data_IF_653546300837
#
_entry.id   IF_653546300837
#
_cell.length_a   1.000
_cell.length_b   1.000
_cell.length_c   1.000
_cell.angle_alpha   90.00
_cell.angle_beta   90.00
_cell.angle_gamma   90.00
#
_symmetry.space_group_name_H-M   'P 1'
#
loop_
_entity.id
_entity.type
_entity.pdbx_description
1 polymer ?
#
# COMPACT_ATOMS: atom_id res chain seq x y z
N UNK A 1 -38.41 -15.75 32.00
CA UNK A 1 -38.48 -15.17 30.33
C UNK A 1 -36.78 -14.88 29.96
N UNK A 2 -36.03 -15.99 30.69
CA UNK A 2 -34.07 -15.77 30.49
C UNK A 2 -33.43 -16.73 30.34
N UNK A 3 -34.27 -18.02 29.79
CA UNK A 3 -33.35 -19.48 29.44
C UNK A 3 -33.22 -19.53 28.23
N UNK A 4 -34.09 -18.49 26.99
CA UNK A 4 -34.07 -18.86 25.75
C UNK A 4 -33.03 -18.54 24.97
N UNK A 5 -32.88 -17.17 25.29
CA UNK A 5 -31.57 -16.32 24.78
C UNK A 5 -30.05 -17.22 24.67
N UNK A 6 -30.16 -17.77 25.60
CA UNK A 6 -28.67 -18.12 26.32
C UNK A 6 -28.20 -19.39 24.78
N UNK A 7 -29.23 -20.15 24.82
CA UNK A 7 -28.92 -21.72 23.75
C UNK A 7 -28.95 -21.14 22.13
N UNK A 8 -29.48 -20.11 21.60
CA UNK A 8 -29.19 -19.77 20.37
C UNK A 8 -28.24 -19.16 20.02
N UNK A 9 -27.45 -18.34 21.07
CA UNK A 9 -25.99 -18.08 21.40
C UNK A 9 -25.07 -19.12 20.96
N UNK A 10 -25.13 -19.56 22.31
CA UNK A 10 -24.20 -20.73 22.27
C UNK A 10 -24.23 -21.79 20.43
N UNK A 11 -24.85 -22.46 20.19
CA UNK A 11 -25.16 -23.03 19.48
C UNK A 11 -24.53 -22.29 17.83
N UNK A 12 -24.71 -21.16 17.41
CA UNK A 12 -24.11 -19.96 16.97
C UNK A 12 -22.36 -20.14 17.21
N UNK A 13 -22.48 -20.10 18.10
CA UNK A 13 -20.41 -19.98 18.26
C UNK A 13 -19.93 -21.58 17.74
N UNK A 14 -20.83 -22.36 18.33
CA UNK A 14 -20.09 -23.73 17.87
C UNK A 14 -20.62 -24.09 16.25
N UNK A 15 -21.52 -23.45 15.86
CA UNK A 15 -21.25 -23.08 14.01
C UNK A 15 -20.28 -23.04 13.66
N UNK A 16 -19.51 -21.63 14.19
CA UNK A 16 -18.78 -20.80 13.56
C UNK A 16 -17.57 -21.20 14.40
N UNK A 17 -17.35 -22.02 14.93
CA UNK A 17 -15.91 -22.64 15.58
C UNK A 17 -16.29 -23.88 14.60
N UNK A 18 -16.45 -24.49 14.55
CA UNK A 18 -17.21 -25.73 13.67
C UNK A 18 -16.25 -25.14 11.83
N UNK A 19 -17.15 -24.41 11.45
CA UNK A 19 -16.87 -23.51 10.20
C UNK A 19 -15.41 -23.43 9.91
N UNK A 20 -14.77 -22.69 11.17
CA UNK A 20 -13.44 -21.99 11.20
C UNK A 20 -12.53 -23.28 10.94
N UNK A 21 -12.53 -24.43 11.88
CA UNK A 21 -12.31 -25.51 11.97
C UNK A 21 -11.73 -26.09 10.77
N UNK A 22 -12.75 -26.47 9.94
CA UNK A 22 -13.24 -26.91 8.68
C UNK A 22 -12.25 -26.34 7.38
N UNK A 23 -12.73 -24.96 7.82
CA UNK A 23 -11.65 -24.23 6.41
C UNK A 23 -10.06 -24.18 6.98
N UNK A 24 -9.89 -24.16 7.98
CA UNK A 24 -8.17 -24.74 8.43
C UNK A 24 -7.85 -26.08 8.19
N UNK A 25 -8.50 -26.74 8.02
CA UNK A 25 -8.61 -28.80 7.83
C UNK A 25 -8.15 -28.24 6.71
N UNK A 26 -8.60 -27.59 5.47
CA UNK A 26 -8.41 -27.56 4.26
C UNK A 26 -7.22 -27.07 4.07
N UNK A 27 -7.07 -25.67 4.25
CA UNK A 27 -5.80 -24.92 5.01
C UNK A 27 -4.59 -25.94 4.78
N UNK A 28 -4.71 -26.33 5.30
CA UNK A 28 -3.42 -27.17 5.98
C UNK A 28 -2.84 -27.84 4.92
N UNK A 29 -4.08 -28.64 3.99
CA UNK A 29 -3.80 -29.25 3.07
C UNK A 29 -3.06 -28.71 1.70
N UNK A 30 -3.61 -27.28 1.17
CA UNK A 30 -3.55 -26.57 0.04
C UNK A 30 -2.31 -25.80 0.21
N UNK A 31 -1.84 -25.48 1.58
CA UNK A 31 -0.74 -24.77 1.50
C UNK A 31 0.70 -25.42 0.99
N UNK A 32 0.52 -26.61 1.05
CA UNK A 32 1.72 -27.10 0.84
C UNK A 32 2.23 -26.90 -0.90
N UNK A 33 1.42 -26.57 -1.41
CA UNK A 33 1.54 -26.04 -2.90
C UNK A 33 1.29 -24.43 -3.14
N UNK A 34 1.13 -23.53 -2.03
CA UNK A 34 1.69 -21.83 -1.90
C UNK A 34 3.17 -21.90 -2.42
N UNK A 35 3.26 -20.96 -3.22
CA UNK A 35 4.53 -20.32 -3.13
C UNK A 35 4.58 -18.67 -2.42
N UNK A 36 3.69 -18.50 -2.86
CA UNK A 36 3.35 -16.38 -2.26
C UNK A 36 2.09 -16.52 -1.48
N UNK A 37 2.90 -15.76 -0.73
CA UNK A 37 1.13 -14.78 0.03
C UNK A 37 -0.04 -14.49 -0.47
N UNK A 38 -0.17 -14.08 -1.44
CA UNK A 38 -1.25 -13.31 -2.84
C UNK A 38 -1.84 -15.14 -2.91
N UNK A 39 -0.91 -16.20 -2.73
CA UNK A 39 -1.86 -17.55 -3.51
C UNK A 39 -2.89 -17.85 -1.94
N UNK A 40 -2.11 -17.79 -0.95
CA UNK A 40 -3.05 -17.80 0.59
C UNK A 40 -4.24 -16.49 0.56
N UNK A 41 -3.84 -15.54 -0.25
CA UNK A 41 -5.20 -14.50 -0.13
C UNK A 41 -6.14 -14.74 -0.82
N UNK A 42 -5.71 -15.38 -2.31
CA UNK A 42 -6.69 -15.77 -3.43
C UNK A 42 -7.59 -16.72 -2.98
N UNK A 43 -6.84 -18.05 -2.39
CA UNK A 43 -7.45 -19.43 -1.52
C UNK A 43 -8.50 -18.73 -0.58
N UNK A 44 -7.79 -18.05 0.11
CA UNK A 44 -8.43 -17.81 1.23
C UNK A 44 -10.24 -16.83 0.91
N UNK A 45 -10.20 -16.10 0.37
CA UNK A 45 -11.25 -15.43 -0.55
C UNK A 45 -11.79 -16.00 -0.80
N UNK A 46 -11.19 -17.18 -1.62
CA UNK A 46 -12.51 -18.19 -2.35
C UNK A 46 -12.99 -19.03 -1.43
N UNK A 47 -12.26 -19.28 -0.32
CA UNK A 47 -13.19 -20.03 0.73
C UNK A 47 -14.44 -19.13 1.34
N UNK A 48 -14.44 -18.11 1.70
CA UNK A 48 -15.12 -16.96 2.48
C UNK A 48 -16.27 -17.07 1.37
N UNK A 49 -16.44 -16.71 0.01
CA UNK A 49 -17.13 -16.94 -1.12
C UNK A 49 -18.10 -18.11 -0.47
N UNK A 50 -17.63 -19.63 -0.43
CA UNK A 50 -18.20 -21.00 -0.53
C UNK A 50 -18.73 -20.57 0.94
N UNK A 51 -17.73 -20.49 2.13
CA UNK A 51 -18.76 -20.93 2.95
C UNK A 51 -19.04 -19.76 4.09
N UNK A 52 -19.01 -18.29 3.90
CA UNK A 52 -19.47 -17.19 4.09
C UNK A 52 -20.79 -16.81 3.10
N UNK A 53 -20.95 -17.68 2.36
CA UNK A 53 -21.86 -17.27 1.53
C UNK A 53 -22.09 -15.55 1.04
N UNK A 54 -20.21 -15.19 0.66
CA UNK A 54 -19.81 -13.79 0.50
C UNK A 54 -20.33 -14.19 -1.37
N UNK A 55 -21.03 -12.57 -2.27
CA UNK A 55 -20.77 -12.81 -3.36
C UNK A 55 -19.31 -12.12 -3.74
N UNK A 56 -19.00 -11.06 -3.10
CA UNK A 56 -17.08 -10.78 -2.74
C UNK A 56 -16.47 -10.83 -1.95
N UNK A 57 -14.91 -11.06 -2.15
CA UNK A 57 -14.52 -11.14 -1.26
C UNK A 57 -13.24 -10.35 -1.62
N UNK A 58 -12.76 -9.44 -0.96
CA UNK A 58 -11.47 -8.43 -1.05
C UNK A 58 -10.82 -8.43 0.17
N UNK A 59 -9.55 -8.72 -0.40
CA UNK A 59 -8.36 -8.39 0.65
C UNK A 59 -7.58 -7.33 0.15
N UNK A 60 -7.58 -5.91 1.15
CA UNK A 60 -6.51 -5.29 0.92
C UNK A 60 -5.33 -5.31 2.18
N UNK A 61 -4.35 -4.76 1.73
CA UNK A 61 -3.32 -4.90 2.25
C UNK A 61 -2.03 -3.74 1.94
N UNK A 62 -1.62 -3.16 3.28
CA UNK A 62 -0.47 -2.31 3.55
C UNK A 62 0.50 -2.86 2.55
N UNK A 63 1.22 -2.05 1.54
CA UNK A 63 2.08 -1.96 0.82
C UNK A 63 3.35 -0.79 0.87
N UNK A 64 4.63 -1.06 1.27
CA UNK A 64 5.63 0.45 0.32
C UNK A 64 5.35 0.50 -0.64
N UNK A 65 5.21 1.70 -1.66
CA UNK A 65 5.38 1.55 -2.99
C UNK A 65 7.19 2.14 -2.55
N UNK A 66 6.94 2.47 -3.98
CA UNK A 66 8.57 2.78 -4.44
C UNK A 66 9.25 3.63 -3.81
N UNK A 67 8.31 5.00 -3.24
CA UNK A 67 8.88 6.26 -2.55
C UNK A 67 9.18 5.71 -0.86
N UNK A 68 8.46 4.40 -0.76
CA UNK A 68 8.40 3.73 1.20
C UNK A 68 7.46 4.22 1.50
N UNK A 69 6.75 5.44 1.05
CA UNK A 69 4.99 5.32 1.69
C UNK A 69 4.41 4.34 1.45
N UNK A 70 3.54 3.82 2.66
CA UNK A 70 2.47 3.20 2.84
C UNK A 70 1.06 3.38 2.77
N UNK A 71 0.64 2.53 1.17
CA UNK A 71 -0.42 2.55 0.53
C UNK A 71 -1.16 1.57 0.96
N UNK A 72 -2.36 1.52 0.91
CA UNK A 72 -3.86 0.29 0.67
C UNK A 72 -3.71 -0.34 -0.72
N UNK A 73 -3.73 -1.11 -0.72
CA UNK A 73 -3.30 -1.70 -2.37
C UNK A 73 -4.55 -3.05 -1.98
N UNK A 74 -5.13 -3.04 -3.06
CA UNK A 74 -5.93 -4.47 -3.47
C UNK A 74 -5.15 -5.66 -3.36
N UNK A 75 -4.38 -6.90 -3.05
CA UNK A 75 -4.25 -7.68 -3.03
C UNK A 75 -4.88 -8.80 -3.96
N UNK A 76 -6.25 -9.15 -3.62
CA UNK A 76 -7.07 -10.13 -4.09
C UNK A 76 -8.69 -9.79 -4.50
N UNK A 77 -9.05 -10.06 -5.24
CA UNK A 77 -10.45 -9.70 -5.85
C UNK A 77 -10.96 -11.27 -5.65
N UNK A 78 -12.13 -11.37 -5.27
CA UNK A 78 -12.99 -12.88 -5.91
C UNK A 78 -14.18 -12.89 -6.11
N UNK A 79 -15.16 -12.83 -7.50
CA UNK A 79 -16.85 -12.64 -6.77
C UNK A 79 -16.96 -14.34 -7.56
N UNK A 80 -18.57 -14.61 -6.88
CA UNK A 80 -18.89 -15.47 -7.16
C UNK A 80 -19.40 -15.89 -8.65
N UNK A 81 -20.22 -14.80 -8.79
CA UNK A 81 -20.51 -14.45 -10.29
C UNK A 81 -19.53 -13.69 -11.28
N UNK A 82 -18.74 -14.96 -11.73
CA UNK A 82 -17.40 -13.83 -13.24
C UNK A 82 -18.16 -13.12 -13.53
N UNK A 83 -19.66 -12.65 -14.11
CA UNK A 83 -20.11 -11.57 -14.80
C UNK A 83 -20.23 -10.58 -14.81
N UNK A 84 -20.02 -10.01 -12.95
CA UNK A 84 -19.49 -8.97 -12.22
C UNK A 84 -18.96 -8.16 -12.83
N UNK A 85 -18.58 -7.10 -12.89
CA UNK A 85 -18.30 -5.80 -13.42
C UNK A 85 -17.03 -5.41 -12.50
N UNK A 86 -15.68 -5.60 -12.56
CA UNK A 86 -14.74 -5.23 -11.54
C UNK A 86 -14.71 -3.98 -11.49
N UNK A 87 -15.02 -2.94 -11.79
CA UNK A 87 -15.33 -1.55 -11.70
C UNK A 87 -16.39 -1.16 -10.90
N UNK A 88 -16.99 -2.28 -10.76
CA UNK A 88 -18.22 -2.26 -9.59
C UNK A 88 -18.00 -2.33 -7.85
N UNK A 89 -16.75 -3.20 -7.98
CA UNK A 89 -16.14 -3.47 -6.86
C UNK A 89 -15.12 -3.12 -6.64
N UNK A 90 -14.17 -3.17 -7.51
CA UNK A 90 -12.74 -2.33 -7.50
C UNK A 90 -12.89 -1.10 -7.48
N UNK A 91 -13.45 -0.23 -7.07
CA UNK A 91 -13.51 1.78 -7.08
C UNK A 91 -12.70 2.52 -6.51
N UNK A 92 -12.67 3.54 -6.55
CA UNK A 92 -12.54 4.78 -5.23
C UNK A 92 -13.19 4.43 -4.98
N UNK A 93 -14.45 4.58 -4.36
CA UNK A 93 -15.86 4.45 -3.55
C UNK A 93 -15.19 3.56 -2.36
N UNK A 94 -14.99 1.92 -2.75
CA UNK A 94 -14.71 1.39 -2.17
C UNK A 94 -13.18 1.14 -1.32
N UNK A 95 -12.72 1.88 -1.96
CA UNK A 95 -11.00 2.24 -1.40
C UNK A 95 -11.05 3.04 -0.77
N UNK A 96 -11.59 4.28 -0.59
CA UNK A 96 -12.19 5.25 0.51
C UNK A 96 -13.09 4.54 1.39
N UNK A 97 -13.36 4.00 1.50
CA UNK A 97 -14.04 3.01 2.55
C UNK A 97 -13.08 2.21 3.56
N UNK A 98 -12.12 1.23 2.51
CA UNK A 98 -11.24 0.87 3.18
C UNK A 98 -10.28 1.39 4.13
N UNK A 99 -9.45 2.40 3.01
CA UNK A 99 -8.83 3.37 4.01
C UNK A 99 -9.24 3.93 5.33
N UNK A 100 -10.75 4.64 5.31
CA UNK A 100 -11.60 4.99 6.67
C UNK A 100 -11.18 3.17 7.55
N UNK A 101 -11.47 2.19 7.14
CA UNK A 101 -11.56 1.21 7.99
C UNK A 101 -10.28 0.85 8.76
N UNK A 102 -9.44 0.96 8.04
CA UNK A 102 -7.77 0.89 8.09
C UNK A 102 -6.90 2.11 9.21
N UNK A 103 -7.84 3.43 8.90
CA UNK A 103 -7.40 4.94 9.80
C UNK A 103 -7.93 4.35 11.35
N UNK A 104 -9.15 4.47 11.01
CA UNK A 104 -10.13 3.69 12.51
C UNK A 104 -9.62 2.40 13.26
N UNK A 105 -8.98 1.67 12.33
CA UNK A 105 -8.33 0.41 13.13
C UNK A 105 -9.72 -0.46 13.64
N UNK A 106 -11.10 -0.69 13.12
CA UNK A 106 -12.38 -0.97 13.31
C UNK A 106 -12.64 -2.27 12.53
N UNK A 107 -13.20 -3.06 13.23
CA UNK A 107 -14.47 -3.99 12.52
C UNK A 107 -15.75 -3.37 12.46
N UNK A 108 -16.26 -3.60 11.28
CA UNK A 108 -17.20 -3.08 10.84
C UNK A 108 -18.27 -4.53 10.91
N UNK A 109 -18.99 -4.58 11.47
CA UNK A 109 -20.23 -5.81 11.13
C UNK A 109 -20.95 -5.60 10.07
N UNK A 110 -21.87 -6.84 9.58
CA UNK A 110 -22.44 -6.69 8.57
C UNK A 110 -23.70 -5.51 8.32
N UNK A 111 -23.53 -5.20 7.69
CA UNK A 111 -24.55 -3.69 7.37
C UNK A 111 -25.03 -3.35 6.10
N UNK A 112 -25.84 -2.92 6.13
CA UNK A 112 -26.38 -2.43 3.93
C UNK A 112 -25.72 -1.40 3.79
N UNK A 113 -25.38 -1.42 2.98
CA UNK A 113 -24.37 -0.73 1.87
C UNK A 113 -24.73 0.68 1.66
N UNK A 114 -26.17 1.03 1.88
CA UNK A 114 -27.03 1.99 2.07
C UNK A 114 -26.36 3.22 3.18
N UNK A 115 -26.11 2.14 4.20
CA UNK A 115 -25.46 2.43 5.86
C UNK A 115 -24.50 3.44 5.09
N UNK A 116 -23.65 2.60 4.88
CA UNK A 116 -22.33 2.95 4.74
C UNK A 116 -21.55 4.05 3.26
N UNK A 117 -22.51 4.00 2.20
CA UNK A 117 -22.07 4.45 1.15
C UNK A 117 -22.97 5.96 1.05
N UNK A 118 -22.72 6.12 -0.32
CA UNK A 118 -22.95 7.96 -0.56
C UNK A 118 -24.14 7.02 -1.81
N UNK A 119 -25.21 7.89 -1.72
CA UNK A 119 -26.66 7.10 -2.61
C UNK A 119 -25.54 6.80 -3.91
N UNK A 120 -25.14 6.61 -4.97
CA UNK A 120 -24.66 6.68 -6.01
C UNK A 120 -23.70 5.19 -5.79
N UNK A 121 -23.08 5.09 -5.08
CA UNK A 121 -21.56 3.16 -5.13
C UNK A 121 -23.40 2.43 -4.49
N UNK A 122 -24.13 3.11 -3.37
CA UNK A 122 -24.94 2.40 -2.82
C UNK A 122 -25.85 1.37 -3.83
N UNK A 123 -26.62 2.21 -4.38
CA UNK A 123 -27.16 2.25 -5.29
C UNK A 123 -26.83 1.27 -6.83
N UNK A 124 -25.52 1.32 -6.92
CA UNK A 124 -24.77 0.59 -7.77
C UNK A 124 -24.34 -0.89 -7.41
N UNK A 125 -24.22 -1.02 -5.92
CA UNK A 125 -24.41 -2.28 -5.39
C UNK A 125 -25.23 -3.09 -5.36
N UNK A 126 -26.34 -2.34 -4.66
CA UNK A 126 -27.72 -3.01 -5.07
C UNK A 126 -28.23 -2.89 -6.25
N UNK A 127 -27.69 -2.57 -7.22
CA UNK A 127 -28.21 -3.29 -8.31
C UNK A 127 -27.55 -4.75 -9.35
N UNK A 128 -26.31 -4.71 -8.69
CA UNK A 128 -25.71 -6.17 -8.85
C UNK A 128 -25.68 -6.82 -7.35
N UNK A 129 -27.05 -6.87 -6.54
CA UNK A 129 -27.49 -7.50 -5.56
C UNK A 129 -26.25 -7.28 -4.54
N UNK A 130 -25.20 -6.64 -4.48
CA UNK A 130 -24.32 -6.38 -2.97
C UNK A 130 -25.26 -5.13 -1.91
N UNK A 131 -25.76 -6.08 -1.15
CA UNK A 131 -27.00 -5.18 -0.85
C UNK A 131 -26.30 -4.97 1.05
N UNK A 132 -25.37 -5.81 1.09
CA UNK A 132 -25.07 -5.60 2.69
C UNK A 132 -23.28 -5.85 2.46
N UNK A 133 -22.19 -5.32 3.31
CA UNK A 133 -21.25 -5.50 3.58
C UNK A 133 -20.44 -5.49 4.82
N UNK A 134 -19.89 -5.99 4.78
CA UNK A 134 -18.83 -6.75 6.44
C UNK A 134 -17.57 -5.99 6.03
N UNK A 135 -16.81 -5.48 7.24
CA UNK A 135 -15.20 -5.37 6.77
C UNK A 135 -14.69 -5.79 8.13
N UNK A 136 -13.62 -6.48 7.72
CA UNK A 136 -12.44 -6.64 8.90
C UNK A 136 -11.08 -6.13 8.96
N UNK A 137 -10.49 -5.87 10.06
CA UNK A 137 -9.25 -5.42 10.13
C UNK A 137 -8.45 -6.36 10.90
N UNK A 138 -6.83 -6.35 10.25
CA UNK A 138 -6.39 -6.99 10.98
C UNK A 138 -4.98 -7.15 10.97
N UNK A 139 -4.26 -6.68 11.98
CA UNK A 139 -3.05 -6.47 12.25
C UNK A 139 -1.98 -7.14 12.93
N UNK A 140 -0.83 -7.06 12.33
CA UNK A 140 0.13 -8.09 13.14
C UNK A 140 1.67 -7.59 13.40
N UNK A 141 1.90 -6.81 14.25
CA UNK A 141 3.14 -5.67 14.80
C UNK A 141 4.26 -7.13 14.22
N UNK A 142 4.60 -8.41 14.40
CA UNK A 142 5.73 -9.43 14.22
C UNK A 142 6.26 -9.63 12.52
N UNK A 143 5.16 -10.38 12.23
CA UNK A 143 5.08 -10.76 10.74
C UNK A 143 5.10 -9.51 9.95
N UNK A 144 5.59 -9.70 8.73
CA UNK A 144 5.79 -8.77 7.69
C UNK A 144 5.32 -9.06 6.15
N UNK A 145 4.50 -8.50 5.67
CA UNK A 145 4.10 -8.94 3.85
C UNK A 145 5.16 -8.52 2.85
N UNK A 146 5.34 -9.53 2.84
CA UNK A 146 5.94 -9.47 1.08
C UNK A 146 5.47 -8.63 0.33
N UNK A 147 5.90 -8.05 -0.76
CA UNK A 147 5.83 -7.07 -1.77
C UNK A 147 4.20 -7.88 -2.61
N UNK A 148 3.83 -6.89 -3.13
CA UNK A 148 2.69 -7.84 -4.34
C UNK A 148 3.58 -8.34 -5.41
N UNK A 149 3.29 -9.57 -6.30
CA UNK A 149 3.79 -10.26 -7.04
C UNK A 149 3.68 -9.34 -8.61
N UNK A 150 3.42 -7.86 -8.21
CA UNK A 150 3.49 -7.36 -9.54
C UNK A 150 4.48 -5.97 -9.11
N UNK A 151 4.87 -6.10 -8.12
CA UNK A 151 6.13 -5.48 -8.07
C UNK A 151 7.45 -5.76 -8.44
N UNK A 152 8.11 -4.85 -9.04
CA UNK A 152 9.59 -4.83 -9.07
C UNK A 152 10.32 -5.63 -8.50
N UNK A 153 11.07 -6.99 -8.83
CA UNK A 153 11.83 -7.18 -7.87
C UNK A 153 13.39 -5.81 -7.45
N UNK A 154 12.97 -6.55 -5.82
CA UNK A 154 14.17 -5.40 -4.87
C UNK A 154 14.00 -3.73 -4.61
N UNK A 155 12.02 -3.58 -5.24
CA UNK A 155 11.69 -2.70 -5.34
C UNK A 155 10.87 -2.08 -3.80
N UNK A 156 9.82 -3.65 -3.24
CA UNK A 156 9.46 -3.44 -2.53
C UNK A 156 10.18 -3.52 -1.25
N UNK A 157 9.71 -2.90 0.08
CA UNK A 157 10.40 -2.90 1.49
C UNK A 157 9.13 -3.96 2.23
N UNK A 158 9.51 -4.70 3.16
CA UNK A 158 8.56 -5.49 3.90
C UNK A 158 7.54 -4.42 4.70
N UNK A 159 6.43 -4.93 4.94
CA UNK A 159 5.79 -4.01 5.69
C UNK A 159 4.75 -4.33 6.98
N UNK A 160 4.86 -3.86 7.94
CA UNK A 160 3.58 -4.55 8.90
C UNK A 160 2.49 -5.56 8.07
N UNK A 161 2.27 -6.98 9.01
CA UNK A 161 1.58 -7.69 8.78
C UNK A 161 0.04 -6.84 8.23
N UNK A 162 -0.71 -5.96 7.78
CA UNK A 162 -2.13 -5.46 8.33
C UNK A 162 -3.12 -5.15 6.92
N UNK A 163 -4.20 -6.52 7.32
CA UNK A 163 -4.88 -6.64 6.39
C UNK A 163 -6.38 -5.99 6.55
N UNK A 164 -7.29 -5.38 5.44
CA UNK A 164 -8.54 -5.04 5.61
C UNK A 164 -9.27 -6.20 4.74
N UNK A 165 -10.29 -6.98 4.91
CA UNK A 165 -11.20 -7.86 4.25
C UNK A 165 -12.65 -7.27 4.02
N UNK A 166 -13.02 -7.24 3.20
CA UNK A 166 -14.41 -6.52 2.86
C UNK A 166 -15.18 -8.07 2.55
N UNK A 167 -16.34 -8.56 2.58
CA UNK A 167 -17.31 -9.37 2.47
C UNK A 167 -18.11 -8.87 2.09
N UNK A 168 -18.56 -8.73 0.77
CA UNK A 168 -20.59 -8.30 0.23
C UNK A 168 -20.94 -9.59 0.36
N UNK A 169 -22.59 -9.11 0.39
CA UNK A 169 -23.05 -10.24 0.73
C UNK A 169 -25.01 -9.79 -0.46
N UNK A 170 -25.86 -10.69 -0.35
CA UNK A 170 -27.05 -10.17 -1.36
C UNK A 170 -27.93 -9.92 -0.15
N UNK A 171 -27.75 -11.06 0.91
CA UNK A 171 -28.79 -10.84 2.30
C UNK A 171 -28.18 -11.06 3.63
N UNK A 172 -28.50 -10.56 4.24
CA UNK A 172 -28.43 -11.07 5.63
C UNK A 172 -28.76 -11.95 6.47
N UNK A 173 -27.27 -12.76 6.25
CA UNK A 173 -27.83 -14.27 6.79
C UNK A 173 -27.57 -14.79 8.43
N UNK A 174 -28.26 -15.40 9.40
CA UNK A 174 -27.55 -15.68 10.72
C UNK A 174 -26.10 -15.45 10.82
N UNK A 175 -25.18 -15.89 10.04
CA UNK A 175 -23.81 -16.57 9.92
C UNK A 175 -23.20 -15.34 10.27
N UNK A 176 -22.15 -14.68 11.62
CA UNK A 176 -21.93 -13.96 11.70
C UNK A 176 -20.63 -13.88 10.69
N UNK A 177 -19.79 -13.65 9.22
CA UNK A 177 -18.81 -13.85 8.75
C UNK A 177 -17.60 -13.07 9.30
N UNK A 178 -17.62 -12.01 10.27
CA UNK A 178 -16.78 -11.29 11.31
C UNK A 178 -16.20 -12.37 11.89
N UNK A 179 -17.28 -13.30 12.90
CA UNK A 179 -16.94 -13.80 14.10
C UNK A 179 -16.06 -15.30 13.58
N UNK A 180 -16.18 -15.96 12.13
CA UNK A 180 -15.52 -16.90 11.24
C UNK A 180 -14.17 -16.35 10.93
N UNK A 181 -13.99 -14.91 10.35
CA UNK A 181 -12.58 -14.55 10.53
C UNK A 181 -11.94 -14.19 11.54
N UNK A 182 -12.56 -13.70 12.75
CA UNK A 182 -12.01 -13.44 13.88
C UNK A 182 -11.17 -14.75 14.23
N UNK A 183 -11.44 -16.14 14.16
CA UNK A 183 -11.04 -17.11 14.95
C UNK A 183 -9.68 -17.90 13.62
N UNK A 184 -10.68 -17.06 12.36
CA UNK A 184 -9.73 -17.76 10.75
C UNK A 184 -8.24 -17.14 10.69
N UNK A 185 -8.24 -16.15 10.63
CA UNK A 185 -7.16 -15.11 10.03
C UNK A 185 -5.87 -15.23 11.27
N UNK A 186 -5.96 -15.26 12.97
CA UNK A 186 -4.83 -15.25 13.38
C UNK A 186 -4.47 -16.91 12.92
N UNK A 187 -4.85 -18.13 12.84
CA UNK A 187 -4.28 -18.93 12.30
C UNK A 187 -4.30 -19.32 11.51
N UNK A 188 -4.31 -18.74 10.28
CA UNK A 188 -4.00 -18.39 8.68
C UNK A 188 -2.30 -17.84 8.95
N UNK A 189 -2.40 -16.87 9.38
CA UNK A 189 -1.36 -16.06 9.52
C UNK A 189 0.14 -16.56 9.96
N UNK A 190 -0.13 -17.85 11.46
CA UNK A 190 0.62 -18.58 11.76
C UNK A 190 0.66 -19.84 10.70
N UNK A 191 -0.07 -20.46 9.30
CA UNK A 191 -0.04 -21.75 9.56
C UNK A 191 1.25 -20.73 7.92
N UNK A 192 0.73 -19.72 7.62
CA UNK A 192 1.37 -19.16 6.70
C UNK A 192 3.05 -18.55 6.74
N UNK A 193 3.06 -17.99 7.78
CA UNK A 193 4.29 -17.73 8.60
C UNK A 193 5.71 -19.48 8.53
N UNK A 194 4.56 -20.42 9.11
CA UNK A 194 5.73 -21.75 9.40
C UNK A 194 5.61 -22.31 8.21
N UNK A 195 4.40 -21.92 7.05
CA UNK A 195 5.24 -22.38 5.50
C UNK A 195 6.25 -21.70 4.94
N UNK A 196 6.82 -20.13 5.90
CA UNK A 196 7.76 -19.24 5.03
C UNK A 196 7.02 -18.37 3.95
N UNK A 197 5.69 -18.07 4.08
CA UNK A 197 4.93 -17.43 2.90
C UNK A 197 4.78 -15.60 3.69
N UNK A 198 5.60 -15.45 4.71
CA UNK A 198 5.86 -14.48 5.55
C UNK A 198 7.37 -14.14 5.61
N UNK A 199 7.98 -12.73 5.29
CA UNK A 199 8.84 -12.27 5.54
C UNK A 199 9.04 -11.93 7.39
N UNK A 200 10.14 -12.82 7.95
CA UNK A 200 10.38 -12.23 9.23
C UNK A 200 11.93 -11.54 9.21
N UNK A 201 11.88 -10.35 10.09
CA UNK A 201 12.61 -9.58 10.28
C UNK A 201 13.93 -9.92 10.35
N UNK A 202 15.17 -9.93 10.10
CA UNK A 202 16.42 -10.68 10.31
C UNK A 202 17.31 -10.34 11.58
N UNK A 203 16.45 -8.83 12.00
CA UNK A 203 17.03 -8.01 13.62
C UNK A 203 16.73 -8.81 14.77
N UNK A 204 16.13 -10.34 14.50
CA UNK A 204 15.95 -11.39 15.83
C UNK A 204 16.71 -12.32 15.21
N UNK A 205 17.98 -12.56 14.94
CA UNK A 205 18.67 -13.74 15.20
C UNK A 205 19.08 -13.87 16.75
N UNK A 206 19.03 -15.02 17.15
CA UNK A 206 19.18 -15.24 18.63
C UNK A 206 21.14 -14.67 19.18
N UNK A 207 21.23 -14.49 20.32
CA UNK A 207 22.81 -14.26 20.35
C UNK A 207 23.41 -15.11 20.16
N UNK A 208 24.45 -15.71 19.38
CA UNK A 208 25.68 -16.92 19.37
C UNK A 208 26.73 -16.01 18.28
N UNK A 209 27.67 -15.16 19.12
CA UNK A 209 28.97 -15.95 19.13
C UNK A 209 30.07 -14.72 19.54
N UNK A 210 30.50 -14.22 20.26
CA UNK A 210 32.11 -13.27 20.83
C UNK A 210 33.01 -13.59 20.55
N UNK A 211 33.03 -13.69 18.78
CA UNK A 211 34.28 -13.26 18.23
C UNK A 211 34.02 -13.25 16.87
N UNK A 212 33.74 -11.80 16.60
CA UNK A 212 34.56 -11.29 15.57
C UNK A 212 34.62 -9.71 15.22
N UNK A 213 35.79 -9.28 15.91
CA UNK A 213 36.85 -8.17 15.69
C UNK A 213 35.95 -6.95 14.78
N UNK A 214 35.48 -6.25 15.10
CA UNK A 214 35.78 -4.39 15.01
C UNK A 214 36.19 -3.90 13.70
N UNK A 215 34.71 -3.93 12.66
CA UNK A 215 34.97 -3.07 11.74
C UNK A 215 34.48 -1.66 12.18
N UNK A 216 34.80 -0.88 11.60
CA UNK A 216 34.32 0.38 12.04
C UNK A 216 32.59 0.77 10.39
N UNK A 217 31.91 1.00 10.88
CA UNK A 217 30.64 1.09 10.24
C UNK A 217 31.45 3.28 9.67
N UNK A 218 31.41 3.51 8.48
CA UNK A 218 31.47 4.37 8.28
C UNK A 218 29.73 5.69 8.40
N UNK A 219 29.90 6.56 9.06
CA UNK A 219 28.80 7.38 9.58
C UNK A 219 28.67 8.24 8.09
N UNK A 220 27.72 8.02 7.63
CA UNK A 220 27.11 8.56 6.40
C UNK A 220 27.29 9.90 6.25
N UNK A 221 27.68 10.67 5.66
CA UNK A 221 28.09 12.41 5.54
C UNK A 221 26.96 12.37 4.53
N UNK A 222 25.88 13.16 4.99
CA UNK A 222 24.87 13.45 4.02
C UNK A 222 25.48 14.99 3.03
N UNK A 223 26.25 15.18 3.02
CA UNK A 223 26.82 16.10 1.82
C UNK A 223 27.15 15.53 0.49
N UNK A 224 27.09 14.37 0.56
CA UNK A 224 27.26 13.49 -0.72
C UNK A 224 26.16 13.07 -1.60
N UNK A 225 24.95 13.22 -1.02
CA UNK A 225 23.87 13.26 -1.51
C UNK A 225 23.43 14.22 -2.73
N UNK A 226 23.88 15.28 -2.53
CA UNK A 226 22.94 16.03 -3.59
C UNK A 226 23.98 16.58 -4.51
N UNK A 227 25.14 15.89 -4.94
CA UNK A 227 25.97 16.01 -5.85
C UNK A 227 25.84 14.63 -6.98
N UNK A 228 24.69 13.78 -6.48
CA UNK A 228 24.50 13.00 -7.64
C UNK A 228 22.87 13.07 -8.16
N UNK A 229 21.84 14.06 -7.52
CA UNK A 229 20.79 14.16 -7.64
C UNK A 229 20.61 15.06 -9.08
N UNK A 230 19.66 14.50 -10.15
CA UNK A 230 19.63 15.43 -11.25
C UNK A 230 18.59 16.54 -11.54
N UNK A 231 18.48 17.57 -11.27
CA UNK A 231 17.45 18.58 -11.79
C UNK A 231 17.12 17.81 -12.89
N UNK A 232 15.82 18.57 -12.66
CA UNK A 232 14.61 18.67 -14.08
C UNK A 232 14.11 19.96 -13.98
N UNK A 233 13.46 20.20 -15.44
CA UNK A 233 12.91 21.88 -15.20
C UNK A 233 11.17 21.35 -15.00
N UNK A 234 10.54 21.97 -14.56
CA UNK A 234 8.93 21.40 -13.86
C UNK A 234 8.31 21.90 -15.52
N UNK A 235 7.52 21.47 -16.10
CA UNK A 235 6.99 21.54 -17.33
C UNK A 235 5.86 22.68 -17.10
N UNK A 236 4.88 22.54 -15.90
CA UNK A 236 3.57 23.22 -15.61
C UNK A 236 3.84 24.70 -16.32
N UNK A 237 4.63 25.60 -16.24
CA UNK A 237 5.21 26.84 -16.83
C UNK A 237 5.52 27.23 -18.57
N UNK A 238 5.94 26.07 -19.17
CA UNK A 238 5.96 25.86 -20.34
C UNK A 238 4.67 25.71 -21.11
N UNK A 239 3.84 25.09 -20.72
CA UNK A 239 2.49 24.73 -21.35
C UNK A 239 1.78 25.85 -21.39
N UNK A 240 1.49 26.69 -20.57
CA UNK A 240 1.04 28.10 -20.69
C UNK A 240 1.76 28.96 -21.48
N UNK A 241 3.40 29.10 -21.98
CA UNK A 241 4.01 29.64 -22.84
C UNK A 241 4.29 29.49 -24.05
N UNK A 242 3.66 28.16 -24.61
CA UNK A 242 3.78 27.99 -26.10
C UNK A 242 3.03 28.70 -27.40
N UNK A 243 2.64 29.44 -26.64
CA UNK A 243 1.47 30.45 -27.84
C UNK A 243 2.07 31.89 -28.48
N UNK A 244 3.83 31.96 -27.39
CA UNK A 244 4.31 32.91 -27.98
C UNK A 244 6.04 32.62 -28.58
N UNK A 245 6.10 32.72 -29.41
CA UNK A 245 8.06 31.88 -29.42
C UNK A 245 8.96 33.21 -29.23
N UNK A 246 8.74 34.45 -28.82
CA UNK A 246 9.64 35.49 -28.75
C UNK A 246 8.98 36.04 -27.25
N UNK A 247 8.61 34.91 -26.59
CA UNK A 247 8.28 35.59 -25.24
C UNK A 247 8.99 34.63 -24.10
N UNK A 248 10.24 33.80 -24.60
CA UNK A 248 10.85 32.80 -23.97
C UNK A 248 11.72 32.98 -22.73
N UNK A 249 11.64 34.55 -22.60
CA UNK A 249 12.03 34.69 -21.31
C UNK A 249 11.66 34.17 -20.05
N UNK A 250 12.36 33.25 -19.29
CA UNK A 250 12.05 32.96 -18.39
C UNK A 250 12.18 34.40 -17.41
N UNK A 251 11.37 34.72 -16.38
CA UNK A 251 11.47 35.54 -15.49
C UNK A 251 12.44 35.26 -14.26
N UNK A 252 13.10 34.86 -14.41
CA UNK A 252 14.18 34.61 -13.29
C UNK A 252 15.41 35.95 -13.32
N UNK A 253 15.07 37.03 -12.53
CA UNK A 253 16.31 37.92 -12.38
C UNK A 253 17.34 37.58 -11.83
N UNK A 254 17.98 36.84 -11.53
CA UNK A 254 19.34 36.59 -11.02
C UNK A 254 20.38 35.55 -12.27
N UNK A 255 20.92 36.30 -12.79
CA UNK A 255 21.55 36.03 -14.58
C UNK A 255 22.28 34.62 -13.99
N UNK A 256 22.94 34.29 -12.86
CA UNK A 256 23.76 33.46 -12.97
C UNK A 256 22.69 31.93 -12.67
N UNK A 257 21.41 32.20 -12.20
CA UNK A 257 20.20 31.19 -11.97
C UNK A 257 19.68 31.07 -12.82
N UNK A 258 19.18 31.85 -14.18
CA UNK A 258 19.10 31.59 -15.53
C UNK A 258 20.14 30.94 -16.00
N UNK A 259 21.20 30.89 -16.13
CA UNK A 259 22.61 30.37 -16.80
C UNK A 259 22.36 28.35 -16.00
N UNK A 260 22.23 28.69 -14.70
CA UNK A 260 22.05 26.98 -14.76
C UNK A 260 20.47 26.14 -14.87
N UNK A 261 19.69 27.08 -14.74
CA UNK A 261 18.03 26.97 -15.40
C UNK A 261 18.05 26.23 -16.58
N UNK A 262 19.03 27.49 -17.62
CA UNK A 262 19.54 26.97 -18.54
C UNK A 262 20.17 25.71 -19.15
N UNK A 263 20.93 25.22 -18.75
CA UNK A 263 21.93 23.90 -18.01
C UNK A 263 21.34 22.82 -17.80
N UNK A 264 20.08 22.80 -17.23
CA UNK A 264 19.27 21.45 -16.88
C UNK A 264 18.72 21.27 -18.44
N UNK A 265 18.89 19.77 -18.32
CA UNK A 265 18.36 19.41 -19.38
C UNK A 265 17.63 18.00 -18.75
N UNK A 266 17.55 17.57 -17.28
CA UNK A 266 16.74 16.21 -17.05
C UNK A 266 17.87 14.88 -16.96
N UNK A 267 19.16 15.40 -17.70
CA UNK A 267 20.12 13.93 -17.67
C UNK A 267 21.36 14.07 -16.84
N UNK A 268 21.75 15.28 -16.42
CA UNK A 268 22.99 16.13 -15.98
C UNK A 268 22.39 16.17 -13.98
N UNK A 269 23.66 15.44 -13.47
CA UNK A 269 23.73 15.00 -11.96
C UNK A 269 24.01 16.49 -11.66
N UNK A 270 24.35 17.10 -10.35
CA UNK A 270 24.43 18.31 -9.87
C UNK A 270 26.18 18.54 -9.98
N UNK A 271 27.10 17.53 -10.01
CA UNK A 271 28.45 17.52 -10.45
C UNK A 271 28.73 18.02 -11.87
N UNK A 272 27.97 17.37 -12.92
CA UNK A 272 28.08 17.52 -14.36
C UNK A 272 28.07 18.81 -14.70
N UNK A 273 26.59 19.26 -14.03
CA UNK A 273 26.36 20.90 -13.99
C UNK A 273 27.15 21.81 -13.40
N UNK A 274 28.13 21.50 -12.34
CA UNK A 274 29.14 22.46 -11.73
C UNK A 274 30.14 22.68 -12.84
N UNK A 275 30.52 21.28 -13.32
CA UNK A 275 31.58 21.62 -14.25
C UNK A 275 31.56 22.66 -15.91
N UNK A 276 29.75 21.90 -16.33
CA UNK A 276 29.44 23.01 -17.52
C UNK A 276 28.92 23.98 -17.28
N UNK A 277 28.56 24.63 -15.81
CA UNK A 277 28.76 26.25 -15.42
C UNK A 277 29.76 26.49 -14.65
N UNK A 278 30.35 26.38 -14.91
CA UNK A 278 31.79 26.75 -14.06
C UNK A 278 31.88 27.23 -12.38
N UNK A 279 30.10 27.20 -11.98
CA UNK A 279 30.20 27.63 -10.69
C UNK A 279 30.59 27.03 -9.39
N UNK A 280 30.87 27.62 -8.73
CA UNK A 280 31.38 27.26 -7.01
C UNK A 280 30.35 26.13 -6.55
N UNK A 281 30.62 25.16 -5.92
CA UNK A 281 29.83 24.41 -5.20
C UNK A 281 29.00 24.61 -4.32
N UNK A 282 29.19 25.62 -3.54
CA UNK A 282 28.17 26.23 -2.41
C UNK A 282 27.11 27.32 -3.42
N UNK A 283 27.99 27.53 -4.31
CA UNK A 283 26.61 28.86 -5.51
C UNK A 283 25.68 28.02 -5.97
N UNK A 284 26.32 26.90 -6.85
CA UNK A 284 25.25 25.78 -7.42
C UNK A 284 24.23 25.84 -6.42
N UNK A 285 24.37 25.10 -5.14
CA UNK A 285 23.45 24.88 -4.81
C UNK A 285 22.74 25.51 -3.75
N UNK A 286 22.75 26.90 -3.92
CA UNK A 286 22.23 28.05 -3.26
C UNK A 286 21.23 28.38 -4.11
N UNK A 287 21.78 28.57 -5.38
CA UNK A 287 21.21 29.01 -6.64
C UNK A 287 20.03 27.85 -7.08
N UNK A 288 20.33 26.44 -7.25
CA UNK A 288 19.47 25.02 -6.93
C UNK A 288 18.05 25.07 -6.09
N UNK A 289 18.53 25.54 -4.47
CA UNK A 289 17.46 25.80 -3.39
C UNK A 289 16.55 27.02 -4.13
N UNK A 290 16.77 28.35 -4.48
CA UNK A 290 16.39 28.90 -4.77
C UNK A 290 15.32 28.96 -6.16
N UNK A 291 16.06 27.94 -7.13
CA UNK A 291 14.83 27.13 -8.46
C UNK A 291 14.03 26.52 -7.93
N UNK A 292 14.34 26.05 -6.69
CA UNK A 292 13.44 24.98 -5.85
C UNK A 292 12.59 25.39 -5.56
N UNK A 293 12.51 26.42 -4.48
CA UNK A 293 11.91 27.82 -3.75
C UNK A 293 10.64 28.44 -4.60
N UNK A 294 11.28 28.49 -5.97
CA UNK A 294 10.59 29.10 -6.96
C UNK A 294 9.63 28.07 -8.10
N UNK A 295 9.54 26.72 -7.68
CA UNK A 295 8.40 25.81 -8.06
C UNK A 295 9.31 25.73 -9.68
N UNK A 296 10.20 26.00 -9.89
CA UNK A 296 11.16 26.21 -11.94
C UNK A 296 11.72 24.84 -11.91
N UNK A 297 12.16 24.24 -10.62
CA UNK A 297 12.83 23.23 -10.92
C UNK A 297 12.99 21.84 -10.01
N UNK A 298 12.64 20.53 -10.33
CA UNK A 298 12.24 19.24 -9.08
C UNK A 298 13.62 18.83 -9.21
N UNK A 299 14.13 18.06 -7.92
CA UNK A 299 15.37 17.13 -7.97
C UNK A 299 15.03 15.97 -8.17
N UNK A 300 15.79 15.07 -8.83
CA UNK A 300 15.58 13.26 -8.96
C UNK A 300 16.80 12.53 -8.64
N UNK A 301 16.45 11.28 -8.06
CA UNK A 301 17.83 10.49 -8.05
C UNK A 301 18.17 10.13 -9.03
N UNK A 302 19.48 10.08 -9.58
CA UNK A 302 19.98 9.12 -10.66
C UNK A 302 18.63 7.40 -10.87
N UNK A 303 17.61 7.12 -10.05
CA UNK A 303 16.63 6.11 -9.88
C UNK A 303 15.52 6.90 -10.59
N UNK A 304 15.98 8.19 -11.05
CA UNK A 304 14.04 8.87 -11.30
C UNK A 304 12.78 9.12 -10.38
N UNK A 305 13.58 8.72 -9.29
CA UNK A 305 12.90 9.31 -7.65
C UNK A 305 12.54 10.46 -7.76
N UNK A 306 11.77 11.21 -7.98
CA UNK A 306 11.75 12.64 -6.97
C UNK A 306 12.10 13.47 -5.83
N UNK A 307 12.67 14.13 -5.10
CA UNK A 307 13.38 14.01 -4.09
C UNK A 307 12.79 15.33 -3.52
N UNK A 308 12.20 15.18 -2.04
CA UNK A 308 10.99 15.94 -1.69
C UNK A 308 11.84 17.59 -1.34
N UNK A 309 11.42 18.80 -1.87
CA UNK A 309 11.98 19.97 -1.35
C UNK A 309 12.36 20.37 -0.37
N UNK A 310 11.33 19.93 0.62
CA UNK A 310 11.62 19.91 2.25
C UNK A 310 13.16 19.47 2.96
N UNK A 311 13.75 18.29 2.46
CA UNK A 311 14.79 17.96 2.96
C UNK A 311 15.92 18.88 1.84
N UNK A 312 15.56 19.80 1.59
CA UNK A 312 16.66 20.72 0.73
C UNK A 312 16.80 22.32 1.68
N UNK A 313 14.84 22.37 1.46
CA UNK A 313 15.17 23.62 2.37
C UNK A 313 15.21 23.98 3.91
N UNK A 314 15.98 24.85 4.20
CA UNK A 314 16.00 25.33 5.86
C UNK A 314 14.57 25.60 6.23
#
# INVERSE_FOLDING_TARGET
MSNFESKDTADSQEKITEQARAILSLLQKAITDMHHIDELFQWLAAQLIEHCQAEVAEIWALQANMTGQLALQLRTLVTRDTTLPQHVVANNHIAEFTTRLFSEQRHYPLQAVKRLFSNYPASTLSRYGLNYVAGYYFHNTVERLSPARQTPPGTGRPVPFTLAILLFQHERRSHDPLATLQVLLPQTVLIAKNRGLLVVDPITSPPFSPYEMATPIPQHNPALHLWILIPHRRRENELLMSSNPLSRSVDIADKQARRVYSAIDGRKNMDALRRTTGLEAQELVRITKMLIAQRRVELYEPGGKLVNPVDFLP
#
